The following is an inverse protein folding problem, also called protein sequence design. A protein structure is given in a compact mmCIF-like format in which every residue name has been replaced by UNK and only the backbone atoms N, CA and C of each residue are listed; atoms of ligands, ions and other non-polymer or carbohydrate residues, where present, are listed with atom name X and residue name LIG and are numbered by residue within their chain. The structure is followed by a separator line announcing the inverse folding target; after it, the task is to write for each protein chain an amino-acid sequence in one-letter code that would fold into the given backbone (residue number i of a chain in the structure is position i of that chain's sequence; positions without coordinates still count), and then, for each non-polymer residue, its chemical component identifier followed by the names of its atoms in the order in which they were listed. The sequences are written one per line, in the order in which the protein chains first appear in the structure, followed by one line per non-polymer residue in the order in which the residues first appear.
data_IF_570323387090
#
_entry.id   IF_570323387090
#
_cell.length_a   1.000
_cell.length_b   1.000
_cell.length_c   1.000
_cell.angle_alpha   90.00
_cell.angle_beta   90.00
_cell.angle_gamma   90.00
#
_symmetry.space_group_name_H-M   'P 1'
#
loop_
_entity.id
_entity.type
_entity.pdbx_description
1 polymer ?
#
# COMPACT_ATOMS: atom_id res chain seq x y z
N UNK A 1 30.75 -20.22 0.34
CA UNK A 1 30.40 -19.60 -0.60
C UNK A 1 28.81 -19.47 -0.58
N UNK A 2 28.17 -17.94 -0.66
CA UNK A 2 27.24 -17.59 0.01
C UNK A 2 26.39 -18.01 -1.56
N UNK A 3 25.23 -19.39 -0.96
CA UNK A 3 23.69 -19.95 -1.43
C UNK A 3 23.45 -18.72 -2.05
N UNK A 4 23.40 -17.85 -3.34
CA UNK A 4 22.50 -17.48 -3.73
C UNK A 4 20.78 -18.04 -4.22
N UNK A 5 20.38 -18.67 -3.10
CA UNK A 5 18.87 -19.40 -2.91
C UNK A 5 17.90 -18.09 -3.95
N UNK A 6 17.70 -17.73 -4.90
CA UNK A 6 17.06 -17.30 -5.99
C UNK A 6 15.48 -18.17 -5.70
N UNK A 7 14.37 -17.80 -4.52
CA UNK A 7 13.66 -18.05 -4.10
C UNK A 7 12.60 -17.21 -6.02
N UNK A 8 12.24 -17.57 -6.81
CA UNK A 8 11.36 -17.24 -8.41
C UNK A 8 10.37 -16.50 -8.02
N UNK A 9 10.14 -15.54 -7.74
CA UNK A 9 9.02 -14.79 -7.83
C UNK A 9 8.98 -13.10 -7.33
N UNK A 10 9.68 -13.00 -6.36
CA UNK A 10 9.50 -11.46 -5.93
C UNK A 10 10.80 -10.53 -5.85
N UNK A 11 10.71 -10.01 -7.23
CA UNK A 11 11.51 -8.56 -7.06
C UNK A 11 10.96 -7.85 -6.37
N UNK A 12 11.15 -8.09 -4.94
CA UNK A 12 10.27 -7.25 -4.04
C UNK A 12 11.30 -6.17 -4.13
N UNK A 13 10.81 -4.83 -4.60
CA UNK A 13 11.09 -3.73 -4.59
C UNK A 13 11.21 -3.19 -2.56
N UNK A 14 12.32 -2.18 -3.41
CA UNK A 14 12.30 -1.94 -1.48
C UNK A 14 11.06 -0.97 -0.40
N UNK A 15 10.67 -1.30 0.21
CA UNK A 15 10.17 -0.15 1.11
C UNK A 15 10.04 1.31 0.81
N UNK A 16 9.28 1.67 0.44
CA UNK A 16 8.54 3.36 0.19
C UNK A 16 7.78 3.42 1.04
N UNK A 17 8.22 5.12 1.63
CA UNK A 17 7.32 6.04 2.88
C UNK A 17 6.44 6.93 2.05
N UNK A 18 5.36 7.05 2.27
CA UNK A 18 4.75 8.45 1.60
C UNK A 18 4.00 8.92 2.69
N UNK A 19 3.89 10.03 2.85
CA UNK A 19 3.01 10.36 4.11
C UNK A 19 1.34 10.58 3.56
N UNK A 20 0.46 10.37 4.09
CA UNK A 20 -0.97 10.40 4.00
C UNK A 20 -1.30 11.03 5.03
N UNK A 21 -1.52 12.42 5.54
CA UNK A 21 -1.52 12.10 6.84
C UNK A 21 -3.24 12.22 6.94
N UNK A 22 -3.95 12.01 8.41
CA UNK A 22 -3.31 11.13 9.39
C UNK A 22 -2.21 9.85 9.13
N UNK A 23 -2.65 9.17 7.81
CA UNK A 23 -1.56 7.71 8.15
C UNK A 23 -0.13 7.68 7.23
N UNK A 24 0.79 7.11 7.71
CA UNK A 24 2.02 6.67 7.79
C UNK A 24 1.88 5.92 6.75
N UNK A 25 1.37 5.81 5.53
CA UNK A 25 1.64 4.64 4.55
C UNK A 25 2.97 4.06 3.78
N UNK A 26 2.74 2.77 3.94
CA UNK A 26 4.10 2.47 3.46
C UNK A 26 3.80 1.39 2.65
N UNK A 27 4.65 1.21 1.18
CA UNK A 27 4.49 0.53 0.43
C UNK A 27 5.83 -0.33 -0.26
N UNK A 28 5.42 -1.62 -0.66
CA UNK A 28 6.10 -1.99 -1.61
C UNK A 28 5.49 -2.48 -3.10
N UNK A 29 6.63 -2.89 -3.96
CA UNK A 29 5.10 -3.39 -5.04
C UNK A 29 6.13 -4.39 -6.15
N UNK A 30 5.53 -5.37 -6.75
CA UNK A 30 6.41 -5.84 -7.73
C UNK A 30 5.61 -5.69 -9.53
N UNK A 31 5.88 -6.39 -10.24
CA UNK A 31 5.60 -6.09 -11.64
C UNK A 31 3.69 -6.25 -11.67
N UNK A 32 2.88 -6.63 -10.68
CA UNK A 32 1.41 -6.39 -10.96
C UNK A 32 0.88 -6.45 -9.89
N UNK A 33 1.47 -6.25 -8.61
CA UNK A 33 0.64 -5.57 -7.66
C UNK A 33 1.68 -4.45 -6.87
N UNK A 34 1.04 -3.47 -5.53
CA UNK A 34 1.10 -2.86 -4.60
C UNK A 34 0.73 -3.45 -3.20
N UNK A 35 1.60 -3.88 -2.47
CA UNK A 35 1.68 -4.03 -0.96
C UNK A 35 1.78 -2.57 -0.26
N UNK A 36 1.02 -2.25 0.09
CA UNK A 36 0.44 -1.27 1.45
C UNK A 36 0.12 -1.39 2.77
N UNK A 37 0.93 -0.91 3.67
CA UNK A 37 0.29 -1.21 5.02
C UNK A 37 0.63 0.19 5.73
N UNK A 38 -0.21 0.46 6.71
CA UNK A 38 0.30 1.15 7.91
C UNK A 38 -0.91 0.87 9.21
N UNK A 39 0.22 1.67 10.27
CA UNK A 39 -0.27 1.10 11.78
C UNK A 39 -1.64 1.58 11.82
N UNK A 40 -2.46 1.04 12.76
CA UNK A 40 -3.59 1.90 12.99
C UNK A 40 -3.29 2.97 14.23
N UNK A 41 -3.69 4.08 14.11
CA UNK A 41 -4.26 5.58 14.64
C UNK A 41 -4.50 4.86 16.31
N UNK A 42 -5.28 4.12 16.64
CA UNK A 42 -5.38 3.71 18.05
C UNK A 42 -5.48 2.09 18.08
N UNK A 43 -4.53 1.85 19.49
CA UNK A 43 -4.29 0.54 19.64
C UNK A 43 -5.90 0.33 19.97
N UNK A 44 -6.91 0.40 20.32
CA UNK A 44 -8.28 -0.10 20.53
C UNK A 44 -9.17 -0.15 19.34
N UNK A 45 -8.63 0.28 18.31
CA UNK A 45 -8.99 0.27 16.89
C UNK A 45 -9.24 -0.96 16.28
N UNK A 46 -10.59 -1.06 15.29
CA UNK A 46 -10.77 -2.82 15.30
C UNK A 46 -11.54 -2.47 13.63
N UNK A 47 -11.48 -3.85 13.12
CA UNK A 47 -11.90 -3.20 11.46
C UNK A 47 -13.19 -2.12 10.89
N UNK A 48 -13.84 -2.14 12.21
CA UNK A 48 -15.45 -1.20 11.89
C UNK A 48 -14.94 0.27 12.04
N UNK A 49 -13.77 0.81 12.22
CA UNK A 49 -13.22 1.87 12.47
C UNK A 49 -12.66 2.59 11.39
N UNK A 50 -12.14 1.82 10.64
CA UNK A 50 -11.41 1.49 9.14
C UNK A 50 -12.69 1.69 7.80
N UNK A 51 -11.94 2.05 7.11
CA UNK A 51 -13.01 2.31 5.58
C UNK A 51 -12.30 2.15 3.91
N UNK A 52 -11.78 1.36 3.46
CA UNK A 52 -10.55 1.40 2.19
C UNK A 52 -11.52 1.35 0.74
N UNK A 53 -12.09 2.26 0.06
CA UNK A 53 -12.63 2.15 -1.31
C UNK A 53 -11.78 2.85 -2.20
N UNK A 54 -11.85 1.56 -3.07
CA UNK A 54 -11.21 1.50 -4.24
C UNK A 54 -11.82 2.17 -5.70
N UNK A 55 -11.08 3.05 -6.33
CA UNK A 55 -11.63 3.54 -7.54
C UNK A 55 -10.19 3.29 -8.21
N UNK A 56 -10.71 3.18 -9.97
CA UNK A 56 -9.73 2.84 -10.86
C UNK A 56 -8.19 3.84 -10.73
N UNK A 57 -8.41 4.86 -10.43
CA UNK A 57 -7.19 5.99 -10.36
C UNK A 57 -6.93 6.75 -8.80
N UNK A 58 -8.09 6.36 -7.68
CA UNK A 58 -8.00 6.75 -6.47
C UNK A 58 -8.37 5.85 -5.58
N UNK A 59 -6.99 6.06 -4.58
CA UNK A 59 -7.74 5.27 -2.96
C UNK A 59 -8.51 6.29 -2.10
N UNK A 60 -9.01 5.61 -1.50
CA UNK A 60 -10.09 6.46 -0.81
C UNK A 60 -9.62 5.48 0.55
N UNK A 61 -8.86 6.21 1.75
CA UNK A 61 -9.14 5.52 3.23
C UNK A 61 -9.90 6.49 4.24
N UNK A 62 -11.01 6.17 5.04
CA UNK A 62 -12.00 6.78 5.66
C UNK A 62 -11.32 5.96 6.87
N UNK A 63 -11.03 7.20 8.02
CA UNK A 63 -10.96 6.35 9.40
C UNK A 63 -11.90 7.35 10.24
N UNK A 64 -12.94 6.78 11.09
CA UNK A 64 -13.59 7.45 12.24
C UNK A 64 -14.58 8.24 11.38
N UNK A 65 -15.15 8.17 10.14
CA UNK A 65 -16.15 9.05 9.43
C UNK A 65 -15.17 9.95 8.68
N UNK A 66 -14.03 9.76 8.72
CA UNK A 66 -13.08 11.00 7.89
C UNK A 66 -12.55 10.22 6.66
N UNK A 67 -12.57 10.95 5.68
CA UNK A 67 -11.74 10.28 4.45
C UNK A 67 -10.99 11.15 3.98
N UNK A 68 -9.96 10.40 3.48
CA UNK A 68 -8.37 10.91 2.93
C UNK A 68 -8.76 10.60 1.54
N UNK A 69 -9.02 11.20 0.41
CA UNK A 69 -8.51 10.40 -0.67
C UNK A 69 -7.49 10.92 -1.39
N UNK A 70 -6.71 9.90 -2.22
CA UNK A 70 -5.21 10.58 -2.94
C UNK A 70 -5.37 9.95 -4.50
N UNK A 71 -5.53 10.29 -5.44
CA UNK A 71 -5.10 10.27 -7.03
C UNK A 71 -4.08 8.87 -6.56
N UNK A 72 -4.29 7.76 -7.53
CA UNK A 72 -3.16 6.67 -8.00
C UNK A 72 -2.07 7.37 -9.23
N UNK A 73 -1.33 6.84 -9.58
CA UNK A 73 -0.19 7.69 -10.75
C UNK A 73 -0.78 6.71 -12.03
N UNK A 74 -1.60 5.44 -11.88
CA UNK A 74 -2.08 4.80 -12.76
C UNK A 74 -3.47 4.37 -12.49
N UNK A 75 -3.67 3.33 -13.55
CA UNK A 75 -4.88 2.39 -13.28
C UNK A 75 -4.80 1.19 -12.15
N UNK A 76 -5.81 1.10 -11.23
CA UNK A 76 -5.81 0.07 -10.99
C UNK A 76 -6.58 -1.20 -10.80
N UNK A 77 -6.96 -2.34 -11.46
CA UNK A 77 -8.15 -3.29 -11.00
C UNK A 77 -8.86 -3.14 -9.75
N UNK A 78 -10.10 -2.83 -9.79
CA UNK A 78 -10.92 -2.47 -8.35
C UNK A 78 -11.23 -4.01 -8.08
N UNK A 79 -11.36 -4.96 -8.90
CA UNK A 79 -11.90 -6.51 -8.40
C UNK A 79 -11.17 -7.08 -7.69
N UNK A 80 -9.37 -7.13 -8.14
CA UNK A 80 -8.42 -7.30 -7.38
C UNK A 80 -7.69 -6.95 -6.29
N UNK A 81 -7.88 -5.87 -5.59
CA UNK A 81 -8.41 -5.14 -4.58
C UNK A 81 -8.80 -5.17 -3.51
N UNK A 82 -8.03 -5.39 -2.21
CA UNK A 82 -8.50 -5.59 -1.23
C UNK A 82 -7.96 -4.95 -0.16
N UNK A 83 -8.52 -5.22 1.03
CA UNK A 83 -8.04 -4.32 2.02
C UNK A 83 -8.27 -5.22 3.86
N UNK A 84 -7.18 -5.61 4.89
CA UNK A 84 -7.81 -5.88 5.94
C UNK A 84 -7.12 -5.42 7.33
N UNK A 85 -7.31 -5.83 8.23
CA UNK A 85 -6.70 -5.97 9.25
C UNK A 85 -5.85 -7.07 10.07
N UNK A 86 -4.66 -6.43 9.97
CA UNK A 86 -4.17 -7.44 10.41
C UNK A 86 -3.06 -7.36 11.42
N UNK A 87 -2.27 -8.07 12.43
CA UNK A 87 -1.71 -8.30 13.47
C UNK A 87 -0.01 -8.33 13.07
N UNK A 88 0.48 -7.53 13.27
CA UNK A 88 2.13 -7.61 12.18
C UNK A 88 3.10 -7.85 13.66
N UNK A 89 3.40 -8.84 14.02
CA UNK A 89 4.77 -8.72 15.25
C UNK A 89 5.30 -7.99 15.36
N UNK A 90 5.68 -7.50 16.43
CA UNK A 90 6.74 -6.02 16.96
C UNK A 90 5.82 -4.73 16.47
N UNK A 91 4.91 -4.44 15.74
CA UNK A 91 4.27 -3.39 15.25
C UNK A 91 2.85 -2.97 15.15
N UNK A 92 2.29 -4.15 16.22
CA UNK A 92 0.63 -4.31 16.81
C UNK A 92 -0.37 -4.46 15.31
N UNK A 93 -1.71 -3.90 15.47
CA UNK A 93 -2.22 -3.65 14.65
C UNK A 93 -1.81 -3.15 13.32
N UNK A 94 -2.37 -3.56 12.09
CA UNK A 94 -1.78 -2.95 11.09
C UNK A 94 -3.43 -2.90 10.10
N UNK A 95 -3.55 -1.52 8.92
CA UNK A 95 -4.20 -2.28 8.24
C UNK A 95 -3.42 -2.48 6.91
N UNK A 96 -3.65 -3.30 6.68
CA UNK A 96 -3.21 -3.96 5.37
C UNK A 96 -4.03 -3.93 3.62
N UNK A 97 -3.21 -3.29 2.79
CA UNK A 97 -3.92 -2.68 1.17
C UNK A 97 -3.16 -3.62 0.50
N UNK A 98 -4.02 -4.16 -0.43
CA UNK A 98 -3.56 -4.46 -2.02
C UNK A 98 -3.71 -3.94 -3.15
N UNK A 99 -3.13 -3.54 -4.00
CA UNK A 99 -3.61 -2.85 -4.98
C UNK A 99 -3.39 -3.57 -5.91
N UNK A 100 -4.15 -4.05 -7.37
CA UNK A 100 -3.67 -4.31 -8.04
C UNK A 100 -3.76 -3.54 -9.39
N UNK A 101 -2.29 -3.66 -10.01
CA UNK A 101 -2.02 -2.77 -11.13
C UNK A 101 -2.98 -3.37 -12.61
N UNK A 102 -3.51 -2.20 -13.33
CA UNK A 102 -4.44 -2.55 -14.40
C UNK A 102 -3.43 -3.16 -15.48
N UNK A 103 -3.35 -4.20 -16.11
CA UNK A 103 -2.85 -5.02 -16.88
C UNK A 103 -3.17 -4.47 -18.03
N UNK A 104 -2.66 -4.76 -19.57
CA UNK A 104 -1.12 -4.52 -19.57
C UNK A 104 -0.42 -3.13 -19.45
N UNK A 105 -1.67 -2.32 -19.53
CA UNK A 105 -0.66 -0.81 -19.97
C UNK A 105 -0.35 -0.30 -18.53
N UNK A 106 -0.81 -0.63 -17.66
CA UNK A 106 -0.05 -0.19 -15.97
C UNK A 106 0.96 -1.00 -15.37
N UNK A 107 0.89 -2.26 -15.73
CA UNK A 107 1.96 -3.09 -15.30
C UNK A 107 3.12 -2.42 -15.57
N UNK A 108 4.28 -3.23 -14.40
CA UNK A 108 5.67 -3.12 -14.49
C UNK A 108 6.09 -2.08 -13.03
N UNK A 109 6.95 -1.85 -13.30
CA UNK A 109 7.38 -1.38 -11.45
C UNK A 109 7.30 0.86 -11.89
N UNK A 110 6.61 0.85 -10.71
CA UNK A 110 6.32 2.45 -11.16
C UNK A 110 7.04 3.24 -9.91
N UNK A 111 7.46 4.36 -10.47
CA UNK A 111 8.26 5.44 -9.79
C UNK A 111 7.64 5.77 -8.43
N UNK A 112 6.26 5.90 -8.25
CA UNK A 112 5.43 6.62 -7.43
C UNK A 112 4.44 5.95 -7.39
N UNK A 113 3.16 5.78 -6.20
CA UNK A 113 2.18 5.07 -6.12
C UNK A 113 1.32 5.69 -6.19
N UNK A 114 1.57 7.53 -6.13
CA UNK A 114 0.46 8.35 -5.75
C UNK A 114 0.70 9.94 -6.39
N UNK A 115 -0.21 10.40 -7.20
CA UNK A 115 0.46 10.98 -7.81
C UNK A 115 0.68 12.52 -7.18
N UNK A 116 1.94 13.59 -7.51
CA UNK A 116 2.42 14.41 -7.07
C UNK A 116 3.18 14.08 -5.92
N UNK A 117 3.58 12.96 -5.19
CA UNK A 117 4.10 12.64 -4.26
C UNK A 117 5.90 12.06 -5.22
N UNK A 118 6.59 12.94 -3.76
CA UNK A 118 7.83 12.64 -4.03
C UNK A 118 8.49 11.98 -3.31
N UNK A 119 8.72 10.17 -3.40
CA UNK A 119 9.50 9.35 -2.39
C UNK A 119 10.54 10.02 -1.77
N UNK A 120 10.30 10.00 -0.35
CA UNK A 120 11.18 10.10 0.50
C UNK A 120 11.71 8.68 0.84
N UNK A 121 13.30 8.51 0.71
CA UNK A 121 14.07 7.51 0.70
C UNK A 121 13.96 7.29 2.22
N UNK A 122 13.98 6.32 2.91
CA UNK A 122 13.98 5.78 4.50
C UNK A 122 15.58 6.60 4.46
N UNK A 123 15.78 7.23 6.14
CA UNK A 123 16.66 7.70 6.67
C UNK A 123 17.74 6.54 6.33
N UNK A 124 18.99 7.13 6.53
CA UNK A 124 20.14 5.66 6.00
C UNK A 124 20.78 5.22 7.46
#
# INVERSE_FOLDING_TARGET
MAGFYREKGFLNEPVVFTPVPPFEVRWRQNSRCFDLWFPCISPTDSEDDYAVRFMPQELTITYNGKAVSRALRGKVDVDGCFWSLEEMSGRGKVVSIVLLKSAPRHSGTWQHLFRGTCPSQPPA
#
